data_IF_215081720376
#
_entry.id   IF_215081720376
#
_cell.length_a   1.000
_cell.length_b   1.000
_cell.length_c   1.000
_cell.angle_alpha   90.00
_cell.angle_beta   90.00
_cell.angle_gamma   90.00
#
_symmetry.space_group_name_H-M   'P 1'
#
loop_
_entity.id
_entity.type
_entity.pdbx_description
1 polymer ?
#
# COMPACT_ATOMS: atom_id res chain seq x y z
N UNK A 1 -47.15 41.78 -11.56
CA UNK A 1 -48.07 41.63 -10.37
C UNK A 1 -47.37 40.46 -9.41
N UNK A 2 -46.87 41.00 -8.26
CA UNK A 2 -46.40 40.30 -7.07
C UNK A 2 -45.72 39.49 -6.76
N UNK A 3 -44.27 40.02 -6.85
CA UNK A 3 -42.97 39.41 -5.99
C UNK A 3 -43.51 38.59 -4.28
N UNK A 4 -42.87 37.61 -4.44
CA UNK A 4 -43.44 37.08 -3.04
C UNK A 4 -41.46 36.37 -2.61
N UNK A 5 -41.11 37.16 -1.73
CA UNK A 5 -39.73 37.03 -0.95
C UNK A 5 -39.67 36.01 0.50
N UNK A 6 -39.14 34.91 -0.11
CA UNK A 6 -38.90 33.61 1.07
C UNK A 6 -37.58 34.44 1.58
N UNK A 7 -37.52 34.67 2.65
CA UNK A 7 -36.91 34.93 4.19
C UNK A 7 -36.22 33.91 4.27
N UNK A 8 -34.87 33.12 4.42
CA UNK A 8 -34.48 32.02 4.90
C UNK A 8 -33.65 32.55 6.41
N UNK A 9 -33.88 32.70 7.35
CA UNK A 9 -33.38 32.72 8.16
C UNK A 9 -32.23 31.99 8.74
N UNK A 10 -31.30 32.05 8.57
CA UNK A 10 -29.65 31.74 8.98
C UNK A 10 -30.20 31.44 10.58
N UNK A 11 -30.49 30.65 11.42
CA UNK A 11 -29.93 30.48 12.93
C UNK A 11 -28.78 29.94 12.93
N UNK A 12 -28.10 30.74 13.07
CA UNK A 12 -26.50 30.37 13.85
C UNK A 12 -27.02 29.70 15.68
N UNK A 13 -26.95 28.75 15.67
CA UNK A 13 -26.77 28.08 16.62
C UNK A 13 -25.09 27.58 17.44
N UNK A 14 -24.34 28.65 17.95
CA UNK A 14 -23.73 28.54 18.68
C UNK A 14 -23.30 27.46 19.78
N UNK A 15 -22.94 26.15 19.44
CA UNK A 15 -22.78 25.12 20.32
C UNK A 15 -21.60 25.13 20.71
N UNK A 16 -21.44 25.62 21.94
CA UNK A 16 -20.45 25.24 22.81
C UNK A 16 -19.99 24.20 23.30
N UNK A 17 -18.79 23.60 22.45
CA UNK A 17 -18.43 22.42 21.97
C UNK A 17 -17.64 22.46 24.12
N UNK A 18 -18.53 21.99 24.86
CA UNK A 18 -17.70 20.98 25.98
C UNK A 18 -16.83 20.13 25.53
N UNK A 19 -15.72 20.69 25.63
CA UNK A 19 -14.42 19.09 25.91
C UNK A 19 -14.77 18.01 27.03
N UNK A 20 -15.87 17.03 26.81
CA UNK A 20 -15.43 15.55 26.91
C UNK A 20 -14.77 15.30 26.68
N UNK A 21 -14.04 14.24 27.59
CA UNK A 21 -12.58 13.90 27.38
C UNK A 21 -13.21 12.63 26.84
N UNK A 22 -12.38 12.49 25.41
CA UNK A 22 -12.98 11.36 24.66
C UNK A 22 -12.23 10.16 25.47
N UNK A 23 -13.29 9.46 25.81
CA UNK A 23 -12.53 7.86 26.55
C UNK A 23 -11.92 7.02 25.04
N UNK A 24 -10.83 6.92 25.60
CA UNK A 24 -10.04 6.31 24.90
C UNK A 24 -11.51 4.60 24.14
N UNK A 25 -10.66 4.80 22.61
CA UNK A 25 -11.43 3.78 22.10
C UNK A 25 -11.09 2.47 22.23
N UNK A 26 -11.70 1.55 22.92
CA UNK A 26 -11.44 0.01 23.12
C UNK A 26 -12.07 -0.32 21.76
N UNK A 27 -11.44 -1.40 20.88
CA UNK A 27 -12.13 -2.67 19.92
C UNK A 27 -12.49 -3.55 21.18
N UNK A 28 -13.82 -3.55 20.69
CA UNK A 28 -14.29 -5.31 22.07
C UNK A 28 -15.40 -5.88 20.89
N UNK A 29 -15.34 -7.34 20.73
CA UNK A 29 -16.04 -8.15 20.60
C UNK A 29 -16.34 -9.26 21.51
N UNK A 30 -17.36 -9.55 21.85
CA UNK A 30 -18.02 -10.69 22.57
C UNK A 30 -18.08 -12.09 22.17
N UNK A 31 -17.37 -12.51 22.54
CA UNK A 31 -17.40 -14.03 21.78
C UNK A 31 -17.47 -14.99 23.59
N UNK A 32 -18.49 -16.36 23.26
CA UNK A 32 -18.97 -16.48 24.70
C UNK A 32 -18.08 -17.26 25.87
N UNK A 33 -17.12 -16.08 26.34
CA UNK A 33 -16.82 -16.33 27.83
C UNK A 33 -15.76 -15.38 28.31
N UNK A 34 -15.06 -14.97 27.26
CA UNK A 34 -14.06 -13.56 27.29
C UNK A 34 -14.22 -12.59 26.71
N UNK A 35 -14.38 -11.36 26.78
CA UNK A 35 -14.03 -9.91 25.72
C UNK A 35 -13.02 -9.67 25.45
N UNK A 36 -12.55 -10.06 24.24
CA UNK A 36 -11.15 -9.79 23.46
C UNK A 36 -11.25 -8.49 23.46
N UNK A 37 -10.40 -7.82 24.02
CA UNK A 37 -10.14 -6.21 23.36
C UNK A 37 -8.44 -5.67 23.04
N UNK A 38 -8.62 -4.68 22.02
CA UNK A 38 -7.29 -4.36 22.01
C UNK A 38 -7.16 -2.62 22.92
N UNK A 39 -6.28 -2.71 23.84
CA UNK A 39 -6.16 -1.40 24.23
C UNK A 39 -4.76 -0.74 24.17
N UNK A 40 -4.76 0.70 23.77
CA UNK A 40 -3.53 1.19 23.47
C UNK A 40 -3.20 1.81 24.65
N UNK A 41 -2.07 1.56 24.98
CA UNK A 41 -0.48 2.16 25.65
C UNK A 41 -1.14 4.20 25.92
N UNK A 42 -0.97 4.25 27.53
CA UNK A 42 -1.49 5.46 28.08
C UNK A 42 -0.09 6.50 27.88
N UNK A 43 -0.31 7.55 27.09
CA UNK A 43 0.76 8.72 26.80
C UNK A 43 1.30 9.23 27.82
N UNK A 44 2.62 8.91 28.87
CA UNK A 44 2.77 9.59 29.95
C UNK A 44 2.75 11.39 29.42
N UNK A 45 2.03 12.23 30.28
CA UNK A 45 1.85 13.55 30.46
C UNK A 45 2.79 14.61 30.61
N UNK A 46 4.75 13.80 30.71
CA UNK A 46 5.72 14.31 30.49
C UNK A 46 6.01 14.55 29.47
N UNK A 47 5.81 13.68 28.45
CA UNK A 47 5.67 13.72 26.64
C UNK A 47 5.13 15.25 26.16
N UNK A 48 5.48 16.82 26.12
CA UNK A 48 4.70 17.54 25.59
C UNK A 48 4.83 17.71 24.16
N UNK A 49 5.87 17.17 23.43
CA UNK A 49 6.14 17.11 22.27
C UNK A 49 5.22 16.79 21.02
N UNK A 50 4.79 16.67 20.11
CA UNK A 50 3.33 15.86 19.46
C UNK A 50 4.40 14.96 18.84
N UNK A 51 5.78 14.93 18.32
CA UNK A 51 6.83 14.02 18.19
C UNK A 51 6.99 12.79 19.28
N UNK A 52 7.70 13.34 20.24
CA UNK A 52 7.94 12.16 21.51
C UNK A 52 6.76 11.45 21.73
N UNK A 53 5.36 12.15 21.60
CA UNK A 53 4.26 11.21 22.23
C UNK A 53 3.93 10.45 20.81
N UNK A 54 3.96 10.61 19.36
CA UNK A 54 3.98 9.54 18.47
C UNK A 54 4.87 8.69 18.62
N UNK A 55 6.18 8.62 18.52
CA UNK A 55 7.46 7.86 18.87
C UNK A 55 7.33 7.09 20.07
N UNK A 56 7.00 7.09 21.45
CA UNK A 56 5.75 6.61 22.26
C UNK A 56 5.06 5.74 22.17
N UNK A 57 4.09 6.54 21.38
CA UNK A 57 2.65 5.86 20.89
C UNK A 57 3.24 4.42 20.23
N UNK A 58 4.09 4.63 18.83
CA UNK A 58 4.44 3.24 18.00
C UNK A 58 5.28 2.23 18.74
N UNK A 59 6.26 3.07 19.38
CA UNK A 59 6.92 2.10 20.52
C UNK A 59 6.43 0.57 21.19
N UNK A 60 5.22 1.30 21.74
CA UNK A 60 4.08 0.75 22.99
C UNK A 60 2.88 0.79 22.51
N UNK A 61 2.47 0.31 21.36
CA UNK A 61 1.40 0.21 20.97
C UNK A 61 0.28 -0.96 20.79
N UNK A 62 1.50 -2.20 21.06
CA UNK A 62 1.19 -3.30 21.17
C UNK A 62 1.54 -4.16 22.62
N UNK A 63 1.92 -3.44 23.44
CA UNK A 63 2.36 -3.79 24.89
C UNK A 63 1.40 -4.20 25.12
N UNK A 64 0.43 -3.87 25.43
CA UNK A 64 -0.90 -4.77 25.74
C UNK A 64 -1.51 -5.64 25.16
N UNK A 65 -0.55 -6.18 23.81
CA UNK A 65 -1.98 -7.23 23.08
C UNK A 65 -1.13 -8.62 23.72
N UNK A 66 -2.06 -9.74 23.75
CA UNK A 66 -1.44 -11.05 24.27
C UNK A 66 -0.55 -11.82 23.25
N UNK A 67 0.28 -11.78 22.44
CA UNK A 67 0.54 -12.54 21.34
C UNK A 67 0.55 -14.01 21.55
N UNK A 68 0.26 -14.88 22.77
CA UNK A 68 0.49 -15.89 23.17
C UNK A 68 -1.52 -16.66 23.00
N UNK A 69 -2.23 -15.52 23.10
CA UNK A 69 -3.61 -15.90 23.07
C UNK A 69 -4.05 -15.93 21.57
N UNK A 70 -4.39 -17.22 21.03
CA UNK A 70 -4.66 -17.38 19.86
C UNK A 70 -6.07 -16.65 19.19
N UNK A 71 -6.72 -16.85 19.94
CA UNK A 71 -8.16 -16.19 19.72
C UNK A 71 -8.53 -15.02 19.23
N UNK A 72 -7.32 -14.31 19.21
CA UNK A 72 -7.39 -12.55 18.46
C UNK A 72 -7.22 -13.30 17.42
N UNK A 73 -6.35 -14.40 16.33
CA UNK A 73 -6.55 -14.86 14.98
C UNK A 73 -7.85 -15.08 14.40
N UNK A 74 -9.13 -15.44 15.32
CA UNK A 74 -10.35 -15.19 14.76
C UNK A 74 -11.20 -14.05 14.96
N UNK A 75 -10.58 -13.26 15.40
CA UNK A 75 -11.28 -11.63 15.69
C UNK A 75 -10.59 -10.52 14.74
N UNK A 76 -10.46 -10.65 13.44
CA UNK A 76 -9.86 -9.59 12.71
C UNK A 76 -10.42 -8.24 13.04
N UNK A 77 -11.69 -8.09 13.56
CA UNK A 77 -12.09 -6.79 13.54
C UNK A 77 -11.08 -6.13 14.75
N UNK A 78 -10.84 -6.67 16.17
CA UNK A 78 -9.92 -6.47 16.77
C UNK A 78 -8.23 -6.29 16.07
N UNK A 79 -7.64 -7.40 15.86
CA UNK A 79 -6.18 -7.67 15.65
C UNK A 79 -6.16 -6.65 14.14
N UNK A 80 -6.75 -7.18 12.86
CA UNK A 80 -6.19 -6.25 11.90
C UNK A 80 -6.92 -5.12 11.88
N UNK A 81 -7.78 -4.50 12.18
CA UNK A 81 -7.92 -3.26 12.77
C UNK A 81 -6.91 -2.05 13.03
N UNK A 82 -6.42 -2.93 14.72
CA UNK A 82 -5.27 -2.64 15.40
C UNK A 82 -3.72 -2.77 14.20
N UNK A 83 -3.87 -3.68 13.73
CA UNK A 83 -2.59 -3.35 12.71
C UNK A 83 -2.86 -2.65 11.59
N UNK A 84 -3.78 -2.36 11.43
CA UNK A 84 -4.23 -0.94 10.41
C UNK A 84 -3.93 -0.02 10.48
N UNK A 85 -4.19 0.68 11.96
CA UNK A 85 -3.88 2.02 12.55
C UNK A 85 -2.55 2.07 12.91
N UNK A 86 -1.95 1.11 13.14
CA UNK A 86 -0.61 0.84 13.50
C UNK A 86 0.34 1.45 12.37
N UNK A 87 -0.42 0.80 11.03
CA UNK A 87 0.33 1.34 9.93
C UNK A 87 0.39 2.80 9.12
N UNK A 88 -0.68 3.25 9.77
CA UNK A 88 -0.83 4.34 9.69
C UNK A 88 0.02 5.58 10.91
N UNK A 89 0.15 5.09 11.60
CA UNK A 89 1.14 5.70 12.37
C UNK A 89 2.71 5.33 12.31
N UNK A 90 3.24 4.05 11.72
CA UNK A 90 4.79 4.04 11.39
C UNK A 90 4.91 4.50 9.84
N UNK A 91 3.95 5.35 9.06
CA UNK A 91 3.84 6.16 8.00
C UNK A 91 4.79 7.29 8.59
N UNK A 92 4.57 7.70 9.56
CA UNK A 92 4.59 9.38 10.40
C UNK A 92 5.88 8.99 11.46
N UNK A 93 6.71 8.26 11.42
CA UNK A 93 7.82 8.05 12.10
C UNK A 93 8.87 7.94 11.73
N UNK A 94 10.61 8.01 11.70
CA UNK A 94 11.39 7.64 11.13
C UNK A 94 11.57 6.52 10.55
N UNK A 95 12.03 5.74 9.79
CA UNK A 95 12.03 4.25 8.44
C UNK A 95 12.87 3.38 10.02
N UNK A 96 13.79 4.17 10.60
CA UNK A 96 14.11 3.32 11.49
C UNK A 96 13.41 3.11 12.95
N UNK A 97 12.64 3.54 13.13
CA UNK A 97 11.91 3.28 14.15
C UNK A 97 10.90 2.71 13.71
N UNK A 98 10.48 2.47 12.89
CA UNK A 98 9.55 2.20 12.27
C UNK A 98 9.69 0.21 11.94
N UNK A 99 11.19 0.32 11.56
CA UNK A 99 11.69 -1.07 10.97
C UNK A 99 11.77 -2.15 12.74
N UNK A 100 12.58 -1.15 13.39
CA UNK A 100 12.59 -2.14 14.75
C UNK A 100 11.49 -2.06 15.40
N UNK A 101 10.18 -1.23 15.62
CA UNK A 101 9.22 -1.70 16.33
C UNK A 101 8.20 -3.36 15.15
N UNK A 102 8.47 -3.50 13.72
CA UNK A 102 7.88 -4.28 13.20
C UNK A 102 8.93 -5.36 13.52
N UNK A 103 10.07 -5.14 13.28
CA UNK A 103 10.53 -6.52 13.92
C UNK A 103 10.64 -7.33 15.30
N UNK A 104 9.93 -6.04 16.41
CA UNK A 104 9.63 -6.31 17.67
C UNK A 104 8.20 -7.28 17.33
N UNK A 105 6.87 -6.71 17.00
CA UNK A 105 6.04 -7.05 16.43
C UNK A 105 6.59 -8.55 16.29
N UNK A 106 7.35 -8.76 14.85
CA UNK A 106 7.59 -10.35 14.70
C UNK A 106 8.16 -11.46 15.90
N UNK A 107 8.80 -10.90 16.59
CA UNK A 107 9.54 -11.53 17.93
C UNK A 107 8.60 -11.65 18.89
N UNK A 108 7.57 -10.99 19.30
CA UNK A 108 6.43 -11.36 19.87
C UNK A 108 5.32 -12.45 19.54
N UNK A 109 5.20 -12.31 18.20
CA UNK A 109 3.98 -13.22 17.52
C UNK A 109 4.74 -14.51 17.31
N UNK A 110 6.25 -14.30 17.50
CA UNK A 110 7.02 -15.76 17.18
C UNK A 110 6.81 -16.99 18.51
N UNK A 111 7.08 -16.20 19.72
CA UNK A 111 6.60 -17.38 20.99
C UNK A 111 5.61 -17.87 20.87
N UNK A 112 4.17 -17.78 19.48
CA UNK A 112 3.47 -18.84 19.36
C UNK A 112 2.82 -18.67 18.36
N UNK A 113 3.32 -20.16 17.69
CA UNK A 113 3.46 -20.53 16.29
C UNK A 113 2.50 -20.56 15.45
N UNK A 114 1.23 -20.52 15.63
CA UNK A 114 -0.27 -20.00 15.18
C UNK A 114 -0.70 -18.32 14.67
N UNK A 115 -0.15 -17.71 16.30
CA UNK A 115 -0.17 -16.55 15.94
C UNK A 115 1.18 -15.80 15.19
N UNK A 116 2.32 -16.32 15.41
CA UNK A 116 3.43 -15.73 13.54
C UNK A 116 3.07 -16.32 12.66
N UNK A 117 2.40 -17.63 12.43
CA UNK A 117 2.14 -17.46 11.14
C UNK A 117 1.12 -16.54 10.69
N UNK A 118 0.22 -16.49 11.40
CA UNK A 118 -1.11 -15.16 11.53
C UNK A 118 -0.24 -14.23 10.94
N UNK A 119 0.52 -13.25 12.13
CA UNK A 119 0.99 -12.28 11.76
C UNK A 119 2.28 -12.10 10.63
N UNK A 120 2.75 -13.55 9.92
CA UNK A 120 3.48 -13.30 8.42
C UNK A 120 2.40 -13.28 7.32
N UNK A 121 1.39 -13.63 7.29
CA UNK A 121 -0.09 -13.32 6.33
C UNK A 121 -0.27 -12.38 6.72
N UNK A 122 -0.85 -11.53 7.41
CA UNK A 122 -1.65 -10.50 7.97
C UNK A 122 -0.48 -9.45 7.11
N UNK A 123 0.61 -9.04 7.16
CA UNK A 123 1.90 -8.49 7.27
C UNK A 123 1.84 -7.90 6.08
N UNK A 124 1.95 -9.47 5.04
CA UNK A 124 2.07 -9.88 3.86
C UNK A 124 0.70 -9.12 2.72
N UNK A 125 -0.38 -9.69 3.17
CA UNK A 125 -1.48 -9.21 2.60
C UNK A 125 -1.75 -7.83 2.34
N UNK A 126 -1.59 -7.26 3.93
CA UNK A 126 -1.93 -5.64 3.90
C UNK A 126 -0.64 -5.18 3.11
N UNK A 127 0.44 -5.00 3.54
CA UNK A 127 1.62 -4.69 2.83
C UNK A 127 2.08 -4.93 1.46
N UNK A 128 1.78 -5.99 0.94
CA UNK A 128 2.18 -6.35 -0.23
C UNK A 128 1.33 -6.90 -1.82
N UNK A 129 0.68 -7.48 -0.57
CA UNK A 129 -0.57 -7.83 -2.06
C UNK A 129 -0.51 -5.92 -2.96
N UNK A 130 -0.80 -6.63 -4.33
CA UNK A 130 -1.06 -5.37 -4.95
C UNK A 130 -2.39 -4.49 -5.37
N UNK A 131 -3.25 -5.48 -4.47
CA UNK A 131 -4.68 -4.80 -4.69
C UNK A 131 -5.31 -4.34 -3.06
N UNK A 132 -4.07 -4.05 -2.31
CA UNK A 132 -4.34 -3.59 -0.92
C UNK A 132 -3.76 -2.13 -0.94
N UNK A 133 -5.00 -1.19 -0.63
CA UNK A 133 -5.47 -0.16 -1.01
C UNK A 133 -3.91 0.31 0.70
N UNK A 134 -3.15 -0.58 1.31
CA UNK A 134 -2.20 0.01 2.44
C UNK A 134 -0.86 -0.37 1.78
N UNK A 135 -0.76 -1.19 0.42
CA UNK A 135 0.38 -1.85 0.06
C UNK A 135 1.42 -0.99 0.29
N UNK A 136 3.02 -1.23 1.28
CA UNK A 136 3.94 -0.38 1.48
C UNK A 136 5.02 -1.16 1.42
N UNK A 137 6.05 -1.33 0.36
CA UNK A 137 6.91 -1.95 0.11
C UNK A 137 7.85 -1.53 1.44
N UNK A 138 7.88 -0.15 1.99
CA UNK A 138 9.40 0.08 2.60
C UNK A 138 9.25 -0.34 4.56
N UNK A 139 7.41 -0.63 4.39
CA UNK A 139 7.38 -0.96 5.81
C UNK A 139 7.96 -2.92 5.88
N UNK A 140 7.29 -3.25 4.47
CA UNK A 140 7.25 -4.67 4.55
C UNK A 140 8.54 -5.10 4.42
N UNK A 141 9.61 -4.65 3.80
CA UNK A 141 11.02 -4.83 3.60
C UNK A 141 11.83 -5.66 4.85
N UNK A 142 11.59 -4.84 6.32
CA UNK A 142 12.26 -5.46 7.56
C UNK A 142 11.22 -6.66 7.82
N UNK A 143 9.88 -6.89 7.62
CA UNK A 143 8.92 -8.38 8.09
C UNK A 143 9.99 -8.85 7.08
N UNK A 144 10.01 -8.95 5.49
CA UNK A 144 11.08 -10.12 4.66
C UNK A 144 12.17 -10.26 5.43
N UNK A 145 13.13 -9.48 5.64
CA UNK A 145 14.25 -9.70 6.40
C UNK A 145 14.68 -10.40 7.91
N UNK A 146 13.32 -10.23 8.57
CA UNK A 146 13.42 -11.03 9.43
C UNK A 146 12.94 -12.04 9.03
N UNK A 147 11.66 -12.52 8.61
CA UNK A 147 11.53 -14.24 8.12
C UNK A 147 12.54 -14.58 7.81
N UNK A 148 13.34 -14.16 6.26
CA UNK A 148 14.69 -14.49 5.83
C UNK A 148 15.89 -15.15 6.70
N UNK A 149 15.77 -14.18 7.77
CA UNK A 149 16.84 -14.69 8.43
C UNK A 149 16.32 -15.39 9.72
N UNK A 150 15.46 -15.35 10.57
CA UNK A 150 14.83 -16.68 11.08
C UNK A 150 14.78 -17.78 11.30
N UNK A 151 15.32 -18.47 12.15
CA UNK A 151 15.18 -19.90 12.38
C UNK A 151 13.64 -20.41 12.76
N UNK A 152 12.98 -19.29 13.18
CA UNK A 152 11.32 -20.07 13.39
C UNK A 152 10.76 -19.83 12.33
N UNK A 153 10.49 -19.33 10.99
CA UNK A 153 10.05 -19.36 9.95
C UNK A 153 10.56 -20.35 8.97
N UNK A 154 9.42 -21.50 8.73
CA UNK A 154 9.59 -22.42 7.72
C UNK A 154 10.06 -22.02 6.46
N UNK A 155 10.12 -23.49 5.78
CA UNK A 155 11.25 -23.07 4.45
C UNK A 155 10.23 -21.77 3.14
N UNK A 156 8.65 -22.61 3.24
CA UNK A 156 7.59 -22.02 2.52
C UNK A 156 7.93 -20.34 2.39
N UNK A 157 7.61 -20.11 3.98
CA UNK A 157 7.91 -18.61 4.26
C UNK A 157 9.31 -18.21 3.94
N UNK A 158 10.17 -18.65 4.21
CA UNK A 158 11.03 -18.25 4.45
C UNK A 158 11.60 -17.58 2.45
N UNK A 159 11.48 -18.65 1.58
CA UNK A 159 11.21 -18.16 0.38
C UNK A 159 10.64 -17.95 -0.13
N UNK A 160 9.49 -17.73 -0.02
CA UNK A 160 8.84 -15.97 -0.19
C UNK A 160 9.16 -14.77 0.07
N UNK A 161 9.47 -14.88 1.39
CA UNK A 161 10.09 -13.71 2.30
C UNK A 161 11.48 -13.34 0.89
N UNK A 162 12.09 -13.68 0.88
CA UNK A 162 13.44 -13.96 -0.03
C UNK A 162 13.03 -13.54 -1.14
N UNK A 163 12.20 -14.29 -1.93
CA UNK A 163 11.30 -13.93 -3.51
C UNK A 163 11.01 -12.08 -3.43
N UNK A 164 9.97 -11.99 -2.04
CA UNK A 164 9.13 -10.58 -1.84
C UNK A 164 10.47 -9.50 -1.67
N UNK A 165 11.26 -9.83 -0.79
CA UNK A 165 12.53 -8.84 -1.00
C UNK A 165 13.88 -8.36 -2.07
N UNK A 166 13.60 -9.92 -2.95
CA UNK A 166 14.26 -9.59 -4.42
C UNK A 166 12.97 -8.54 -5.26
N UNK A 167 12.20 -8.38 -5.34
CA UNK A 167 11.15 -7.83 -5.92
C UNK A 167 11.29 -6.65 -5.19
N UNK A 168 10.62 -6.22 -4.00
CA UNK A 168 11.22 -4.96 -3.21
C UNK A 168 12.53 -4.51 -3.74
N UNK A 169 13.72 -4.96 -3.76
CA UNK A 169 14.98 -5.03 -4.26
C UNK A 169 14.64 -4.28 -5.91
N UNK A 170 13.86 -4.10 -6.78
CA UNK A 170 13.75 -3.97 -8.07
C UNK A 170 12.60 -2.62 -7.90
N UNK A 171 13.50 -1.68 -9.10
CA UNK A 171 12.42 -0.34 -9.32
C UNK A 171 12.33 0.56 -8.11
N UNK A 172 12.93 0.51 -6.88
CA UNK A 172 13.28 1.49 -5.76
C UNK A 172 13.59 2.54 -6.52
N UNK A 173 12.78 3.55 -5.97
CA UNK A 173 13.13 5.52 -5.98
C UNK A 173 14.91 5.95 -6.09
N UNK A 174 15.22 5.94 -7.22
CA UNK A 174 16.71 6.55 -7.11
C UNK A 174 17.11 5.39 -7.48
N UNK A 175 17.18 3.94 -7.31
CA UNK A 175 17.85 3.03 -8.46
C UNK A 175 17.66 2.78 -9.33
N UNK A 176 18.51 2.54 -10.22
CA UNK A 176 18.07 1.89 -12.03
C UNK A 176 16.93 0.78 -11.59
N UNK A 177 16.56 1.42 -12.86
CA UNK A 177 14.83 0.38 -12.88
C UNK A 177 15.08 -0.72 -13.87
N UNK A 178 14.83 -2.08 -13.24
CA UNK A 178 14.54 -3.17 -13.90
C UNK A 178 14.29 -2.98 -15.56
N UNK A 179 15.21 -3.62 -16.39
CA UNK A 179 15.34 -3.65 -17.62
C UNK A 179 14.91 -4.75 -18.28
N UNK A 180 13.91 -4.55 -19.44
CA UNK A 180 12.98 -5.74 -20.18
C UNK A 180 13.10 -5.27 -21.32
N UNK A 181 12.68 -6.72 -22.29
CA UNK A 181 12.60 -6.43 -23.73
C UNK A 181 11.16 -6.03 -23.97
N UNK A 182 10.86 -5.46 -24.65
CA UNK A 182 9.41 -5.41 -25.51
C UNK A 182 9.54 -5.59 -27.16
N UNK A 183 8.49 -5.74 -27.50
CA UNK A 183 8.19 -6.06 -29.36
C UNK A 183 7.23 -4.75 -29.69
N UNK A 184 7.61 -4.42 -30.20
CA UNK A 184 6.65 -3.63 -31.61
C UNK A 184 5.38 -4.42 -32.63
N UNK A 185 4.58 -3.51 -32.79
CA UNK A 185 3.35 -3.86 -33.26
C UNK A 185 4.50 -4.45 -34.62
N UNK A 186 5.93 -3.78 -35.41
CA UNK A 186 6.15 -4.55 -36.13
C UNK A 186 7.11 -6.08 -36.12
N UNK A 187 6.73 -6.69 -35.09
CA UNK A 187 7.71 -7.99 -34.80
C UNK A 187 8.86 -7.00 -34.10
N UNK A 188 9.81 -5.97 -34.24
CA UNK A 188 11.09 -5.75 -33.61
C UNK A 188 11.13 -5.67 -32.54
N UNK A 189 12.16 -6.23 -31.20
CA UNK A 189 12.37 -5.86 -30.04
C UNK A 189 13.48 -4.90 -30.24
N UNK A 190 12.95 -4.38 -28.66
CA UNK A 190 13.95 -3.38 -28.16
C UNK A 190 13.83 -3.30 -26.73
N UNK A 191 14.62 -2.68 -25.87
CA UNK A 191 14.85 -2.58 -24.39
C UNK A 191 14.09 -1.19 -24.08
N UNK A 192 13.85 -1.65 -22.66
CA UNK A 192 13.27 -0.45 -22.35
C UNK A 192 14.16 1.13 -21.95
N UNK A 193 15.52 0.41 -21.59
CA UNK A 193 16.62 1.06 -21.16
C UNK A 193 17.17 2.22 -22.86
N UNK A 194 16.69 1.81 -23.98
CA UNK A 194 16.91 2.26 -25.06
C UNK A 194 15.69 3.43 -25.22
N UNK A 195 15.01 3.77 -24.69
CA UNK A 195 14.17 5.24 -24.80
C UNK A 195 15.15 6.22 -24.45
N UNK A 196 15.40 6.73 -25.14
CA UNK A 196 15.70 8.15 -25.22
C UNK A 196 15.07 9.19 -24.91
N UNK A 197 14.64 9.34 -23.84
CA UNK A 197 14.10 10.63 -23.44
C UNK A 197 13.99 11.07 -21.58
N UNK A 198 13.91 12.34 -21.65
CA UNK A 198 14.17 12.63 -19.88
C UNK A 198 13.83 11.89 -19.26
N UNK A 199 12.38 11.27 -19.46
CA UNK A 199 11.83 10.24 -18.51
C UNK A 199 10.87 9.24 -19.45
N UNK A 200 10.41 8.24 -18.87
CA UNK A 200 9.43 7.45 -19.37
C UNK A 200 8.77 6.59 -18.55
N UNK A 201 7.31 6.80 -18.98
CA UNK A 201 6.03 6.57 -18.56
C UNK A 201 5.62 5.27 -18.72
N UNK A 202 5.80 4.14 -17.78
CA UNK A 202 5.51 3.11 -18.45
C UNK A 202 4.00 1.82 -18.27
N UNK A 203 3.45 2.02 -18.83
CA UNK A 203 1.93 1.85 -18.79
C UNK A 203 1.51 0.26 -19.30
N UNK A 204 1.48 -0.39 -17.95
CA UNK A 204 1.23 -1.98 -18.37
C UNK A 204 -0.38 -1.80 -18.04
N UNK A 205 -1.08 -2.14 -19.75
CA UNK A 205 -2.52 -2.41 -19.81
C UNK A 205 -3.27 -3.93 -20.40
N UNK A 206 -4.39 -4.10 -20.22
CA UNK A 206 -4.67 -5.23 -21.11
C UNK A 206 -6.33 -4.59 -21.71
N UNK A 207 -6.77 -4.56 -22.83
CA UNK A 207 -7.82 -4.12 -23.26
C UNK A 207 -9.25 -4.51 -22.84
N UNK A 208 -9.07 -5.91 -22.13
CA UNK A 208 -10.42 -6.21 -21.82
C UNK A 208 -10.26 -5.83 -20.24
N UNK A 209 -9.35 -5.03 -19.71
CA UNK A 209 -9.43 -4.70 -18.39
C UNK A 209 -10.19 -3.31 -18.48
N UNK A 210 -11.49 -3.28 -17.46
CA UNK A 210 -12.03 -1.87 -17.97
C UNK A 210 -11.52 -0.97 -16.91
N UNK A 211 -10.55 -1.26 -15.95
CA UNK A 211 -9.65 0.12 -15.25
C UNK A 211 -8.69 0.42 -16.13
N UNK A 212 -7.88 -0.30 -16.93
CA UNK A 212 -7.14 0.10 -17.90
C UNK A 212 -7.38 0.84 -18.85
N UNK A 213 -8.88 0.64 -19.39
CA UNK A 213 -9.60 1.64 -20.27
C UNK A 213 -10.05 2.73 -19.99
N UNK A 214 -10.54 3.12 -18.83
CA UNK A 214 -10.51 4.38 -18.17
C UNK A 214 -9.25 4.81 -17.88
N UNK A 215 -8.65 4.28 -17.59
CA UNK A 215 -7.38 4.83 -17.11
C UNK A 215 -6.40 5.51 -18.37
N UNK A 216 -6.33 4.71 -19.57
CA UNK A 216 -6.05 4.40 -20.80
C UNK A 216 -6.78 6.12 -21.80
N UNK A 217 -8.45 6.29 -21.15
CA UNK A 217 -9.27 7.63 -21.92
C UNK A 217 -8.60 8.40 -21.10
N UNK A 218 -8.68 8.49 -20.03
CA UNK A 218 -7.91 9.41 -18.97
C UNK A 218 -6.33 9.92 -19.28
N UNK A 219 -6.07 9.67 -20.03
CA UNK A 219 -4.43 9.62 -20.27
C UNK A 219 -4.34 10.48 -21.86
N UNK A 220 -5.47 9.77 -22.69
CA UNK A 220 -5.90 10.25 -23.86
C UNK A 220 -6.00 11.96 -23.92
N UNK A 221 -6.85 12.08 -22.79
CA UNK A 221 -7.60 13.46 -22.68
C UNK A 221 -6.73 14.75 -22.13
N UNK A 222 -5.77 13.71 -21.16
CA UNK A 222 -5.21 14.96 -20.55
C UNK A 222 -3.94 15.83 -21.24
N UNK A 223 -4.90 17.49 -20.75
CA UNK A 223 -4.28 18.36 -21.29
C UNK A 223 -2.38 18.40 -20.92
N UNK A 224 -2.43 17.69 -19.63
CA UNK A 224 -1.01 18.25 -19.44
C UNK A 224 0.33 16.91 -20.06
N UNK A 225 -0.80 15.68 -19.85
CA UNK A 225 0.31 14.47 -20.63
C UNK A 225 0.72 15.28 -22.12
N UNK A 226 -0.41 15.52 -23.18
CA UNK A 226 -0.49 15.72 -24.28
C UNK A 226 0.24 16.89 -24.80
N UNK A 227 0.69 18.08 -23.89
CA UNK A 227 1.42 19.17 -24.32
C UNK A 227 2.53 18.88 -24.70
N UNK A 228 2.41 19.76 -25.85
CA UNK A 228 3.96 19.52 -26.52
C UNK A 228 5.23 19.76 -25.94
N UNK A 229 5.26 20.52 -24.51
CA UNK A 229 6.65 20.45 -23.71
C UNK A 229 6.87 19.02 -23.28
N UNK A 230 5.70 18.77 -22.18
CA UNK A 230 5.79 17.12 -21.96
C UNK A 230 6.22 16.17 -22.83
N UNK A 231 5.30 16.21 -24.07
CA UNK A 231 5.68 15.28 -25.05
C UNK A 231 7.03 14.92 -25.54
N UNK A 232 7.84 16.21 -25.52
CA UNK A 232 9.42 15.97 -25.89
C UNK A 232 10.16 15.58 -24.29
N UNK A 233 9.90 15.66 -23.39
CA UNK A 233 10.29 15.53 -22.69
C UNK A 233 10.23 13.98 -21.90
N UNK A 234 8.53 13.08 -22.10
CA UNK A 234 8.23 12.05 -21.45
C UNK A 234 7.65 11.04 -22.84
N UNK A 235 8.68 10.09 -22.99
CA UNK A 235 8.00 8.87 -23.78
C UNK A 235 7.15 8.02 -23.11
N UNK A 236 5.74 7.50 -23.92
CA UNK A 236 4.66 6.49 -23.02
C UNK A 236 4.95 5.25 -23.66
N UNK A 237 5.41 4.44 -22.94
CA UNK A 237 5.07 2.72 -23.54
C UNK A 237 4.39 2.25 -22.69
N UNK A 238 3.42 1.89 -23.70
CA UNK A 238 2.19 1.45 -23.56
C UNK A 238 2.24 -0.44 -23.74
N UNK A 239 2.33 -1.12 -22.42
CA UNK A 239 2.91 -2.56 -22.76
C UNK A 239 1.72 -3.91 -22.49
N UNK A 240 1.21 -4.59 -23.22
CA UNK A 240 0.54 -5.64 -23.01
C UNK A 240 1.48 -6.56 -22.45
N UNK A 241 1.23 -7.51 -21.34
CA UNK A 241 2.15 -8.09 -20.78
C UNK A 241 1.34 -9.75 -20.49
N UNK A 242 0.32 -9.46 -21.24
CA UNK A 242 -0.38 -11.28 -21.52
C UNK A 242 -0.41 -12.26 -22.45
N UNK A 243 -0.14 -12.85 -22.79
CA UNK A 243 0.14 -14.23 -23.66
C UNK A 243 -0.71 -13.77 -24.91
N UNK A 244 -2.02 -13.58 -24.55
CA UNK A 244 -3.07 -13.02 -25.94
C UNK A 244 -2.94 -12.19 -26.47
N UNK A 245 -2.17 -12.44 -27.54
CA UNK A 245 -1.70 -11.61 -28.86
C UNK A 245 -2.64 -11.02 -29.74
N UNK A 246 -3.75 -12.26 -29.64
CA UNK A 246 -4.73 -11.49 -30.34
C UNK A 246 -5.51 -10.39 -29.88
N UNK A 247 -5.90 -10.69 -28.56
CA UNK A 247 -6.27 -9.72 -27.84
C UNK A 247 -5.81 -8.52 -28.39
N UNK A 248 -4.85 -8.31 -28.17
CA UNK A 248 -3.53 -6.53 -28.34
C UNK A 248 -3.89 -6.44 -30.02
N UNK A 249 -3.67 -7.53 -30.65
CA UNK A 249 -4.06 -7.31 -31.90
C UNK A 249 -4.93 -6.43 -32.80
N UNK A 250 -5.96 -6.78 -31.80
CA UNK A 250 -7.23 -6.72 -32.29
C UNK A 250 -7.30 -4.42 -31.79
N UNK A 251 -6.52 -4.14 -30.54
CA UNK A 251 -6.94 -3.53 -29.84
C UNK A 251 -5.43 -2.10 -30.31
N UNK A 252 -5.06 -2.33 -31.17
CA UNK A 252 -3.64 -1.56 -31.31
C UNK A 252 -3.75 -0.37 -32.05
N UNK A 253 -4.81 -0.11 -32.46
CA UNK A 253 -5.27 1.89 -33.11
C UNK A 253 -6.04 2.31 -31.73
N UNK A 254 -6.00 1.59 -30.31
CA UNK A 254 -6.31 2.77 -29.12
C UNK A 254 -5.38 3.05 -28.39
N UNK A 255 -4.11 2.70 -28.74
CA UNK A 255 -2.91 3.20 -28.55
C UNK A 255 -2.86 4.85 -29.29
N UNK A 256 -2.40 5.92 -28.73
CA UNK A 256 -2.44 7.39 -29.77
C UNK A 256 -1.00 7.03 -30.26
N UNK A 257 -0.64 7.56 -31.67
CA UNK A 257 0.61 7.59 -32.48
C UNK A 257 1.93 7.78 -31.87
N UNK A 258 1.66 8.77 -30.70
CA UNK A 258 2.67 9.48 -30.27
C UNK A 258 3.41 8.58 -29.23
N UNK A 259 3.01 7.42 -28.75
CA UNK A 259 3.05 6.65 -27.87
C UNK A 259 3.80 5.15 -28.29
N UNK A 260 4.37 4.69 -27.64
CA UNK A 260 5.51 3.61 -27.76
C UNK A 260 4.36 2.04 -27.92
N UNK A 261 3.53 1.80 -28.34
CA UNK A 261 2.26 0.42 -28.19
C UNK A 261 3.42 -0.85 -28.73
N UNK A 262 3.40 -1.94 -27.65
CA UNK A 262 4.22 -3.06 -27.28
C UNK A 262 3.45 -3.95 -26.60
N UNK A 263 4.31 -5.18 -26.87
CA UNK A 263 3.82 -6.47 -26.42
C UNK A 263 4.58 -7.78 -25.78
N UNK A 264 4.48 -8.53 -24.60
CA UNK A 264 5.52 -9.14 -24.20
C UNK A 264 5.51 -10.53 -25.30
N UNK A 265 6.45 -10.98 -25.82
CA UNK A 265 6.54 -12.27 -26.97
C UNK A 265 7.04 -13.33 -26.23
N UNK A 266 7.61 -13.47 -24.69
CA UNK A 266 7.61 -14.69 -24.05
C UNK A 266 7.02 -15.46 -22.96
#
# INVERSE_FOLDING_TARGET
>A
MRKTDIWIGVLCCFLLIACDGKKQKSLSVNDDNKSLTFTLPEVPIMLQSPEDRLNFMVQHYWDHFNFKDTAYIHVPDITEQALVDYMDLLNRVPSSLSDSCLIRIMQQASQEKKMFGYFVEIFRRYLFDPNSPLRNEELYEPVCRFLSASSLTDEAARSRAQHDLKLIGMNKVGSIAADFIYTLPSGMQKRMRDICTPYTLLLFYNPDCHGCAETLATMKTSAVLNSPHIMKQVKILAFYPDEDREVWTKHQNEIPDGWINSYDKE
#
